data_IF_793328977871
#
_entry.id   IF_793328977871
#
_cell.length_a   1.000
_cell.length_b   1.000
_cell.length_c   1.000
_cell.angle_alpha   90.00
_cell.angle_beta   90.00
_cell.angle_gamma   90.00
#
_symmetry.space_group_name_H-M   'P 1'
#
loop_
_entity.id
_entity.type
_entity.pdbx_description
1 polymer ?
#
# COMPACT_ATOMS: atom_id res chain seq x y z
N UNK A 1 -12.07 30.15 -9.91
CA UNK A 1 -11.46 28.47 -9.32
C UNK A 1 -10.25 28.74 -8.80
N UNK A 2 -9.88 28.39 -7.82
CA UNK A 2 -9.06 28.57 -6.39
C UNK A 2 -7.77 27.64 -7.26
N UNK A 3 -6.69 28.33 -7.83
CA UNK A 3 -5.55 27.33 -8.28
C UNK A 3 -4.77 26.96 -7.23
N UNK A 4 -4.54 25.58 -6.90
CA UNK A 4 -3.74 25.05 -5.95
C UNK A 4 -2.64 25.24 -5.96
N UNK A 5 -2.31 25.68 -4.55
CA UNK A 5 -1.01 26.82 -4.29
C UNK A 5 0.19 26.04 -4.67
N UNK A 6 1.14 26.22 -5.04
CA UNK A 6 2.28 25.76 -5.70
C UNK A 6 3.13 25.47 -4.97
N UNK A 7 4.07 24.49 -5.12
CA UNK A 7 4.78 23.87 -3.93
C UNK A 7 5.80 25.25 -3.43
N UNK A 8 6.44 25.69 -2.21
CA UNK A 8 7.37 26.03 -1.80
C UNK A 8 8.52 25.46 -2.82
N UNK A 9 9.43 26.34 -3.16
CA UNK A 9 10.37 26.36 -4.25
C UNK A 9 11.98 27.08 -3.36
N UNK A 10 11.89 27.09 -2.04
CA UNK A 10 12.84 27.89 -1.32
C UNK A 10 12.62 26.27 -0.30
N UNK A 11 14.04 26.47 -0.43
CA UNK A 11 14.87 24.82 0.00
C UNK A 11 15.30 25.55 1.79
N UNK A 12 15.32 24.74 2.76
CA UNK A 12 15.35 25.71 4.13
C UNK A 12 17.23 25.34 4.18
N UNK A 13 17.58 25.64 4.84
CA UNK A 13 18.99 25.40 5.17
C UNK A 13 19.58 24.38 5.25
N UNK A 14 19.08 23.25 6.21
CA UNK A 14 18.84 21.96 6.63
C UNK A 14 17.93 20.68 6.54
N UNK A 15 17.57 21.39 5.57
CA UNK A 15 16.67 19.96 4.37
C UNK A 15 17.30 19.24 3.11
N UNK A 16 16.97 18.28 3.79
CA UNK A 16 17.38 17.12 2.68
C UNK A 16 16.70 17.23 1.42
N UNK A 17 17.88 17.47 0.20
CA UNK A 17 17.13 17.86 -1.10
C UNK A 17 16.33 16.61 -1.44
N UNK A 18 16.49 15.62 -1.08
CA UNK A 18 16.11 14.28 -1.69
C UNK A 18 14.62 14.54 -1.23
N UNK A 19 14.43 15.26 -0.04
CA UNK A 19 12.85 15.00 0.16
C UNK A 19 11.78 16.05 -0.91
N UNK A 20 11.96 17.20 -0.77
CA UNK A 20 11.96 17.93 -2.01
C UNK A 20 11.40 17.69 -3.82
N UNK A 21 12.80 16.99 -3.94
CA UNK A 21 12.19 16.07 -5.21
C UNK A 21 10.95 15.27 -4.94
N UNK A 22 11.55 14.47 -4.09
CA UNK A 22 10.42 13.30 -3.59
C UNK A 22 8.77 14.22 -3.94
N UNK A 23 8.85 15.04 -3.14
CA UNK A 23 7.91 16.14 -2.78
C UNK A 23 7.13 16.40 -4.01
N UNK A 24 8.39 17.07 -4.86
CA UNK A 24 7.83 17.86 -5.91
C UNK A 24 6.99 16.55 -6.61
N UNK A 25 7.93 15.50 -6.98
CA UNK A 25 7.75 14.59 -7.92
C UNK A 25 5.96 13.73 -7.89
N UNK A 26 6.03 13.94 -6.74
CA UNK A 26 4.35 13.40 -5.57
C UNK A 26 3.66 14.61 -6.41
N UNK A 27 3.56 16.00 -6.20
CA UNK A 27 3.07 16.85 -6.62
C UNK A 27 2.38 16.57 -7.70
N UNK A 28 3.59 16.68 -8.77
CA UNK A 28 3.17 16.64 -9.95
C UNK A 28 2.18 15.88 -10.52
N UNK A 29 2.84 14.00 -10.24
CA UNK A 29 1.95 12.81 -10.04
C UNK A 29 0.17 13.70 -9.73
N UNK A 30 0.14 13.74 -8.76
CA UNK A 30 -1.03 14.51 -7.73
C UNK A 30 -2.09 15.38 -8.67
N UNK A 31 -1.32 16.13 -8.97
CA UNK A 31 -1.71 17.81 -9.82
C UNK A 31 -2.64 16.89 -11.11
N UNK A 32 -2.29 15.77 -11.70
CA UNK A 32 -3.36 15.20 -12.92
C UNK A 32 -4.21 14.87 -12.55
N UNK A 33 -4.72 14.58 -11.12
CA UNK A 33 -6.21 14.90 -10.67
C UNK A 33 -7.00 16.08 -10.39
N UNK A 34 -6.85 16.80 -11.75
CA UNK A 34 -7.33 17.95 -11.64
C UNK A 34 -9.21 17.97 -11.78
N UNK A 35 -9.76 19.20 -11.14
CA UNK A 35 -11.27 19.26 -11.23
C UNK A 35 -12.17 18.43 -12.42
N UNK A 36 -11.32 18.56 -13.69
CA UNK A 36 -11.86 17.49 -15.05
C UNK A 36 -11.88 16.19 -14.91
N UNK A 37 -11.13 15.61 -14.23
CA UNK A 37 -10.50 14.36 -13.78
C UNK A 37 -11.83 14.15 -12.90
N UNK A 38 -11.82 14.63 -12.16
CA UNK A 38 -12.96 14.40 -10.75
C UNK A 38 -14.01 14.21 -11.46
N UNK A 39 -14.50 15.60 -12.06
CA UNK A 39 -15.49 15.40 -12.72
C UNK A 39 -16.17 14.26 -13.35
N UNK A 40 -15.17 14.08 -14.66
CA UNK A 40 -14.88 12.75 -15.32
C UNK A 40 -15.40 11.58 -14.62
N UNK A 41 -14.55 11.56 -13.60
CA UNK A 41 -14.50 10.45 -12.75
C UNK A 41 -15.86 9.55 -11.79
N UNK A 42 -16.59 10.99 -11.42
CA UNK A 42 -18.03 10.95 -10.18
C UNK A 42 -19.03 10.99 -11.71
N UNK A 43 -19.04 10.91 -13.34
CA UNK A 43 -19.66 11.24 -14.44
C UNK A 43 -20.12 9.49 -14.40
N UNK A 44 -21.02 8.83 -13.51
CA UNK A 44 -21.69 7.68 -13.63
C UNK A 44 -22.57 7.46 -14.98
N UNK A 45 -22.62 7.74 -16.04
CA UNK A 45 -23.26 7.39 -16.78
C UNK A 45 -24.20 8.60 -17.99
N UNK A 46 -23.66 9.41 -17.98
CA UNK A 46 -24.17 10.15 -18.49
C UNK A 46 -23.20 11.18 -19.90
N UNK A 47 -21.88 10.61 -19.66
CA UNK A 47 -21.37 11.38 -20.77
C UNK A 47 -20.37 10.37 -21.61
N UNK A 48 -21.18 10.28 -23.03
CA UNK A 48 -20.61 9.36 -23.96
C UNK A 48 -18.94 9.70 -24.62
N UNK A 49 -18.09 8.52 -24.59
CA UNK A 49 -16.91 8.75 -24.94
C UNK A 49 -16.81 9.73 -26.22
N UNK A 50 -16.18 10.58 -25.83
CA UNK A 50 -15.54 11.91 -27.06
C UNK A 50 -14.10 11.67 -27.64
N UNK A 51 -13.39 12.32 -28.21
CA UNK A 51 -12.81 12.15 -29.82
C UNK A 51 -11.76 12.91 -27.81
N UNK A 52 -11.96 13.85 -28.03
CA UNK A 52 -11.41 15.15 -26.39
C UNK A 52 -11.00 13.91 -25.41
N UNK A 53 -11.73 13.79 -24.84
CA UNK A 53 -11.66 12.98 -23.66
C UNK A 53 -10.81 11.76 -23.92
N UNK A 54 -10.91 10.93 -24.83
CA UNK A 54 -9.81 10.22 -25.26
C UNK A 54 -8.10 10.89 -25.63
N UNK A 55 -8.42 12.15 -26.18
CA UNK A 55 -6.70 12.23 -26.43
C UNK A 55 -6.44 12.68 -25.01
N UNK A 56 -7.12 13.55 -24.36
CA UNK A 56 -6.64 14.03 -23.17
C UNK A 56 -6.24 12.88 -22.31
N UNK A 57 -6.96 11.75 -22.37
CA UNK A 57 -6.30 10.50 -21.46
C UNK A 57 -5.45 9.63 -21.91
N UNK A 58 -5.26 9.52 -23.30
CA UNK A 58 -3.69 9.29 -24.07
C UNK A 58 -2.86 10.03 -23.91
N UNK A 59 -2.82 11.20 -23.83
CA UNK A 59 -1.59 12.12 -23.27
C UNK A 59 -1.01 12.10 -21.97
N UNK A 60 -2.47 11.80 -20.83
CA UNK A 60 -1.97 11.19 -19.47
C UNK A 60 -1.38 10.26 -18.92
N UNK A 61 -1.34 9.20 -20.00
CA UNK A 61 -1.10 7.81 -20.19
C UNK A 61 0.61 8.02 -20.70
N UNK A 62 0.51 8.86 -21.96
CA UNK A 62 1.97 8.67 -22.29
C UNK A 62 2.70 9.50 -21.37
N UNK A 63 2.40 10.58 -20.46
CA UNK A 63 3.29 11.33 -19.64
C UNK A 63 3.43 10.06 -18.42
N UNK A 64 2.46 9.38 -17.93
CA UNK A 64 3.23 8.97 -17.10
C UNK A 64 4.05 7.57 -17.19
N UNK A 65 3.86 7.36 -18.63
CA UNK A 65 4.43 5.83 -18.74
C UNK A 65 5.78 6.63 -18.80
N UNK A 66 6.67 7.69 -19.18
CA UNK A 66 7.77 8.46 -18.98
C UNK A 66 8.52 7.80 -18.04
N UNK A 67 9.64 7.74 -18.07
CA UNK A 67 10.26 7.42 -16.87
C UNK A 67 10.77 8.42 -16.20
N UNK A 68 10.49 8.15 -14.58
CA UNK A 68 11.00 9.35 -13.67
C UNK A 68 12.10 9.53 -13.49
N UNK A 69 12.97 10.92 -13.18
CA UNK A 69 14.61 10.75 -12.67
C UNK A 69 14.69 10.82 -10.74
N UNK A 70 15.08 9.71 -10.75
CA UNK A 70 14.76 9.07 -9.43
C UNK A 70 16.54 8.99 -8.56
N UNK A 71 17.52 9.60 -9.43
CA UNK A 71 18.93 9.65 -9.19
C UNK A 71 19.23 10.23 -7.78
N UNK A 72 18.59 11.29 -7.32
CA UNK A 72 18.58 11.68 -6.17
C UNK A 72 17.63 11.57 -5.10
N UNK A 73 16.76 10.85 -5.43
CA UNK A 73 15.48 10.75 -4.16
C UNK A 73 16.07 9.64 -3.49
N UNK A 74 15.66 9.27 -2.45
CA UNK A 74 15.71 8.18 -1.30
C UNK A 74 15.47 7.36 -2.06
N UNK A 75 15.07 5.93 -1.49
CA UNK A 75 14.80 4.62 -1.78
C UNK A 75 13.39 4.87 -1.08
N UNK A 76 13.24 4.67 0.00
CA UNK A 76 11.75 5.42 0.79
C UNK A 76 10.77 6.38 0.01
N UNK A 77 11.39 7.79 -0.41
CA UNK A 77 10.28 8.77 -1.08
C UNK A 77 10.77 7.67 -2.88
N UNK A 78 11.03 7.02 -3.47
CA UNK A 78 11.17 6.16 -4.71
C UNK A 78 10.08 5.39 -4.48
N UNK A 79 10.03 4.70 -3.48
CA UNK A 79 8.60 3.74 -3.28
C UNK A 79 7.72 4.29 -3.30
N UNK A 80 7.25 5.53 -2.66
CA UNK A 80 6.27 6.06 -2.77
C UNK A 80 5.81 6.71 -4.29
N UNK A 81 6.35 7.02 -4.85
CA UNK A 81 6.97 7.94 -6.34
C UNK A 81 6.37 7.03 -7.37
N UNK A 82 7.34 6.36 -7.19
CA UNK A 82 7.13 4.82 -8.25
C UNK A 82 5.96 4.43 -8.38
N UNK A 83 5.46 3.35 -7.46
CA UNK A 83 4.94 3.14 -7.18
C UNK A 83 2.76 3.96 -6.82
N UNK A 84 3.00 5.11 -6.99
CA UNK A 84 1.66 6.02 -6.82
C UNK A 84 1.46 6.24 -8.72
N UNK A 85 2.98 6.43 -9.18
CA UNK A 85 2.96 6.75 -10.91
C UNK A 85 2.29 5.17 -11.53
N UNK A 86 2.45 4.08 -10.99
CA UNK A 86 1.76 2.68 -11.75
C UNK A 86 -0.01 3.35 -11.34
N UNK A 87 0.12 3.51 -10.01
CA UNK A 87 -1.25 3.58 -9.33
C UNK A 87 -2.18 4.58 -10.37
N UNK A 88 -1.63 5.76 -10.39
CA UNK A 88 -2.75 6.80 -11.50
C UNK A 88 -2.64 5.89 -12.84
N UNK A 89 -1.54 5.49 -13.78
CA UNK A 89 -1.95 4.71 -14.70
C UNK A 89 -3.15 3.70 -14.45
N UNK A 90 -3.09 2.99 -13.68
CA UNK A 90 -4.41 2.33 -13.77
C UNK A 90 -5.14 2.98 -13.28
N UNK A 91 -5.76 4.45 -12.96
CA UNK A 91 -6.75 4.82 -12.20
C UNK A 91 -6.91 5.61 -13.51
N UNK A 92 -7.08 6.23 -14.45
CA UNK A 92 -6.79 6.27 -15.99
C UNK A 92 -7.58 5.63 -17.01
N UNK A 93 -6.93 4.38 -16.89
CA UNK A 93 -7.46 3.43 -17.60
C UNK A 93 -8.44 2.87 -16.74
N UNK A 94 -9.29 2.80 -15.53
CA UNK A 94 -10.56 2.79 -15.14
C UNK A 94 -11.52 3.66 -15.36
N UNK A 95 -11.00 5.09 -15.44
CA UNK A 95 -11.96 6.07 -15.97
C UNK A 95 -11.93 5.69 -17.81
N UNK A 96 -10.92 5.55 -18.58
CA UNK A 96 -11.46 5.16 -19.72
C UNK A 96 -12.17 3.41 -20.47
N UNK A 97 -11.92 3.28 -19.15
CA UNK A 97 -13.24 1.58 -19.24
C UNK A 97 -14.77 1.64 -18.61
N UNK A 98 -14.79 3.09 -18.11
CA UNK A 98 -16.13 3.85 -17.34
C UNK A 98 -16.88 4.31 -18.63
N UNK A 99 -16.10 4.89 -19.88
CA UNK A 99 -16.35 5.68 -20.48
C UNK A 99 -16.73 4.75 -21.86
N UNK A 100 -16.62 2.97 -21.53
CA UNK A 100 -16.82 2.13 -22.83
C UNK A 100 -15.03 2.85 -23.86
N UNK A 101 -14.09 3.09 -23.56
CA UNK A 101 -12.75 3.19 -24.28
C UNK A 101 -12.39 2.34 -24.53
N UNK A 102 -12.40 1.20 -24.00
CA UNK A 102 -11.63 0.37 -23.51
C UNK A 102 -11.75 -0.89 -24.81
N UNK A 103 -11.07 -1.05 -25.77
CA UNK A 103 -11.09 -2.50 -27.16
C UNK A 103 -10.12 -3.27 -26.62
N UNK A 104 -10.45 -4.45 -27.48
CA UNK A 104 -9.50 -5.24 -27.62
C UNK A 104 -8.57 -4.97 -29.27
N UNK A 105 -8.62 -3.82 -30.00
CA UNK A 105 -8.38 -3.70 -31.02
C UNK A 105 -7.73 -1.87 -31.46
N UNK A 106 -7.62 -1.51 -30.00
CA UNK A 106 -7.30 -0.34 -30.40
C UNK A 106 -5.75 -0.39 -30.36
N UNK A 107 -5.18 1.01 -31.04
CA UNK A 107 -3.64 0.72 -31.19
C UNK A 107 -2.80 0.82 -29.89
N UNK A 108 -3.57 2.19 -29.45
CA UNK A 108 -2.99 1.99 -27.80
C UNK A 108 -3.49 1.10 -26.92
N UNK A 109 -1.62 0.68 -26.24
CA UNK A 109 -2.64 0.06 -25.10
C UNK A 109 -3.18 0.11 -24.00
N UNK A 110 -3.38 1.75 -23.64
CA UNK A 110 -3.97 2.10 -22.63
C UNK A 110 -5.32 2.51 -22.58
N UNK A 111 -5.63 1.79 -24.01
CA UNK A 111 -6.92 1.52 -24.45
C UNK A 111 -7.37 0.08 -24.62
N UNK A 112 -6.42 -0.89 -24.15
CA UNK A 112 -7.15 -2.22 -24.23
C UNK A 112 -6.97 -2.84 -22.54
N UNK A 113 -8.13 -4.02 -22.68
CA UNK A 113 -8.02 -5.03 -21.69
C UNK A 113 -7.29 -5.77 -21.08
N UNK A 114 -5.83 -5.55 -22.02
CA UNK A 114 -4.20 -6.30 -21.68
C UNK A 114 -3.62 -4.64 -20.73
N UNK A 115 -4.47 -3.74 -20.63
CA UNK A 115 -3.26 -2.28 -20.09
C UNK A 115 -2.85 -2.97 -18.38
N UNK A 116 -3.73 -3.32 -18.12
CA UNK A 116 -3.55 -3.77 -16.26
C UNK A 116 -2.26 -4.74 -16.62
N UNK A 117 -1.72 -5.60 -17.63
CA UNK A 117 -0.80 -6.89 -17.37
C UNK A 117 0.30 -5.60 -17.58
N UNK A 118 0.56 -4.85 -18.30
CA UNK A 118 2.24 -4.07 -18.38
C UNK A 118 1.75 -3.01 -16.98
N UNK A 119 0.90 -2.38 -16.50
CA UNK A 119 0.87 -1.86 -15.04
C UNK A 119 1.57 -2.52 -14.13
N UNK A 120 1.10 -3.69 -14.07
CA UNK A 120 1.81 -4.75 -13.01
C UNK A 120 3.18 -5.08 -13.52
N UNK A 121 3.15 -5.61 -14.67
CA UNK A 121 5.05 -5.49 -14.95
C UNK A 121 5.79 -4.62 -14.29
N UNK A 122 5.61 -3.33 -15.15
CA UNK A 122 6.51 -2.41 -14.64
C UNK A 122 6.37 -2.35 -13.12
N UNK A 123 4.96 -2.52 -12.15
CA UNK A 123 5.41 -2.38 -10.48
C UNK A 123 5.66 -3.12 -10.36
N UNK A 124 6.06 -4.48 -11.35
CA UNK A 124 6.39 -5.45 -9.94
C UNK A 124 8.70 -5.25 -10.45
N UNK A 125 8.94 -4.80 -11.48
CA UNK A 125 9.99 -4.23 -11.76
C UNK A 125 10.71 -2.88 -10.77
N UNK A 126 9.36 -2.08 -10.09
CA UNK A 126 9.71 -1.42 -9.09
C UNK A 126 10.24 -1.94 -8.10
N UNK A 127 9.12 -2.64 -7.29
CA UNK A 127 9.15 -3.52 -5.93
C UNK A 127 10.81 -4.41 -6.10
N UNK A 128 11.13 -4.64 -7.28
CA UNK A 128 12.24 -5.78 -7.54
C UNK A 128 13.76 -4.79 -7.17
N UNK A 129 13.31 -3.48 -7.65
CA UNK A 129 14.26 -2.22 -7.46
C UNK A 129 14.90 -2.00 -5.97
N UNK A 130 13.65 -1.70 -4.94
CA UNK A 130 13.85 -1.35 -3.89
C UNK A 130 13.82 -2.70 -2.73
N UNK A 131 14.43 -1.66 -1.31
CA UNK A 131 14.47 -2.40 -0.72
C UNK A 131 13.88 -2.42 0.26
N UNK A 132 13.02 -4.19 0.53
CA UNK A 132 11.39 -4.32 1.13
C UNK A 132 11.23 -2.62 2.26
N UNK A 133 11.67 -2.53 3.07
CA UNK A 133 11.68 -1.19 3.87
C UNK A 133 11.27 -0.27 3.92
N UNK A 134 11.79 0.07 2.61
CA UNK A 134 11.59 1.36 1.96
C UNK A 134 9.88 1.44 1.37
N UNK A 135 8.77 0.10 1.04
CA UNK A 135 7.78 -0.06 0.70
C UNK A 135 6.96 0.22 2.26
N UNK A 136 7.30 -0.53 2.98
CA UNK A 136 6.88 -0.89 4.27
C UNK A 136 7.10 0.53 5.13
N UNK A 137 8.12 1.55 5.04
CA UNK A 137 7.77 2.86 5.58
C UNK A 137 6.30 3.68 5.08
N UNK A 138 5.65 3.44 4.30
CA UNK A 138 4.86 4.23 4.22
C UNK A 138 3.27 3.49 4.32
N UNK A 139 3.07 2.31 5.34
CA UNK A 139 2.07 2.10 5.66
C UNK A 139 1.06 0.98 4.67
N UNK A 140 -0.35 1.27 5.18
CA UNK A 140 -1.03 0.23 4.17
C UNK A 140 -1.43 1.36 2.97
N UNK A 141 -1.34 2.18 3.03
CA UNK A 141 -1.86 3.16 2.18
C UNK A 141 -1.10 2.75 0.48
N UNK A 142 0.66 2.05 0.49
CA UNK A 142 1.20 2.20 -0.54
C UNK A 142 0.82 0.58 -0.84
N UNK A 143 0.31 -0.23 0.20
CA UNK A 143 -0.04 -1.78 0.21
C UNK A 143 -1.43 -1.84 -0.57
N UNK A 144 -2.38 -0.80 -0.90
CA UNK A 144 -3.59 -0.66 -1.21
C UNK A 144 -3.51 -0.61 -2.47
N UNK A 145 -2.73 0.58 -3.37
CA UNK A 145 -2.26 0.85 -4.55
C UNK A 145 -1.55 -0.20 -5.06
N UNK A 146 -0.89 -0.88 -4.82
CA UNK A 146 -0.24 -2.31 -4.87
C UNK A 146 -1.42 -3.11 -4.98
N UNK A 147 -2.57 -3.92 -4.31
CA UNK A 147 -2.87 -3.99 -4.32
C UNK A 147 -4.16 -4.17 -5.28
N UNK A 148 -4.70 -3.15 -5.51
CA UNK A 148 -5.62 -2.59 -6.79
C UNK A 148 -5.15 -2.73 -8.12
N UNK A 149 -3.44 -2.42 -8.15
CA UNK A 149 -2.80 -3.28 -9.41
C UNK A 149 -3.02 -4.72 -10.00
N UNK A 150 -2.93 -5.87 -8.31
CA UNK A 150 -2.55 -7.08 -8.54
C UNK A 150 -3.81 -7.51 -8.28
N UNK A 151 -5.22 -6.81 -8.27
CA UNK A 151 -6.96 -6.95 -8.52
C UNK A 151 -6.88 -7.08 -9.83
N UNK A 152 -6.35 -6.11 -10.59
CA UNK A 152 -6.87 -6.04 -11.81
C UNK A 152 -6.02 -6.39 -13.11
N UNK A 153 -5.12 -7.06 -12.44
CA UNK A 153 -4.05 -8.05 -13.00
C UNK A 153 -4.57 -9.34 -13.56
N UNK A 154 -4.91 -9.58 -12.20
CA UNK A 154 -6.10 -10.98 -11.70
C UNK A 154 -7.14 -10.82 -12.90
N UNK A 155 -8.10 -10.26 -12.51
CA UNK A 155 -9.05 -9.75 -13.56
C UNK A 155 -8.57 -9.66 -15.46
N UNK A 156 -7.27 -9.15 -15.72
CA UNK A 156 -6.66 -9.05 -17.35
C UNK A 156 -6.21 -10.28 -17.52
N UNK A 157 -5.91 -10.65 -16.70
CA UNK A 157 -5.45 -12.62 -16.82
C UNK A 157 -6.45 -13.54 -17.77
N UNK A 158 -7.79 -13.48 -16.35
CA UNK A 158 -8.95 -14.15 -16.73
C UNK A 158 -9.60 -13.92 -17.96
N UNK A 159 -9.77 -12.34 -18.43
CA UNK A 159 -9.98 -11.88 -19.42
C UNK A 159 -9.80 -12.16 -20.58
N UNK A 160 -8.43 -12.55 -20.68
CA UNK A 160 -7.35 -12.97 -21.86
C UNK A 160 -7.22 -13.84 -22.40
N UNK A 161 -7.67 -14.49 -21.37
CA UNK A 161 -6.61 -15.96 -21.49
C UNK A 161 -5.36 -16.18 -21.29
N UNK A 162 -4.74 -15.16 -21.05
CA UNK A 162 -3.63 -14.96 -20.36
C UNK A 162 -2.95 -15.88 -18.95
N UNK A 163 -4.16 -16.42 -18.38
CA UNK A 163 -3.92 -17.05 -17.10
C UNK A 163 -2.58 -18.22 -17.43
N UNK A 164 -2.35 -18.76 -18.51
CA UNK A 164 -1.32 -19.85 -18.58
C UNK A 164 0.15 -19.61 -18.94
N UNK A 165 0.70 -18.39 -19.24
CA UNK A 165 1.97 -17.97 -19.45
C UNK A 165 2.46 -17.55 -17.99
N UNK A 166 3.78 -18.30 -18.25
CA UNK A 166 4.62 -18.38 -16.99
C UNK A 166 5.17 -16.66 -16.55
N UNK A 167 5.49 -15.96 -17.59
CA UNK A 167 6.31 -14.41 -17.12
C UNK A 167 4.70 -14.10 -15.66
N UNK A 168 3.51 -13.82 -16.79
CA UNK A 168 2.56 -13.06 -15.78
C UNK A 168 2.45 -13.84 -14.48
N UNK A 169 2.65 -14.98 -14.08
CA UNK A 169 2.15 -15.77 -12.76
C UNK A 169 3.74 -15.26 -12.11
N UNK A 170 5.01 -14.90 -12.21
CA UNK A 170 5.84 -14.76 -11.98
C UNK A 170 5.84 -12.84 -11.14
N UNK A 171 4.83 -12.38 -12.71
CA UNK A 171 4.34 -10.65 -12.08
C UNK A 171 3.19 -11.45 -10.84
N UNK A 172 2.73 -11.65 -10.56
CA UNK A 172 1.75 -12.12 -9.67
C UNK A 172 2.13 -12.26 -8.77
N UNK A 173 3.03 -13.08 -8.31
CA UNK A 173 4.15 -14.10 -6.93
C UNK A 173 4.52 -12.77 -6.64
N UNK A 174 5.31 -11.92 -7.56
CA UNK A 174 6.12 -11.13 -6.95
C UNK A 174 5.26 -9.84 -5.89
N UNK A 175 4.37 -9.46 -6.81
CA UNK A 175 3.38 -8.01 -5.83
C UNK A 175 2.56 -9.05 -4.65
N UNK A 176 2.19 -10.86 -5.02
CA UNK A 176 1.85 -11.26 -3.36
C UNK A 176 2.84 -11.27 -2.37
N UNK A 177 4.77 -11.54 -2.65
CA UNK A 177 5.04 -11.92 -1.87
C UNK A 177 5.33 -10.40 -1.28
N UNK A 178 5.69 -9.02 -2.21
CA UNK A 178 6.13 -7.27 -1.85
C UNK A 178 4.61 -7.40 -0.74
N UNK A 179 3.24 -7.76 -0.93
CA UNK A 179 1.76 -7.63 -0.22
C UNK A 179 2.05 -8.26 1.03
N UNK A 180 2.74 -9.38 1.28
CA UNK A 180 3.07 -10.34 2.44
C UNK A 180 3.76 -9.19 3.54
N UNK A 181 4.77 -8.69 3.51
CA UNK A 181 5.75 -8.18 3.40
C UNK A 181 5.55 -7.47 4.67
N UNK A 182 3.68 -7.15 5.35
CA UNK A 182 3.40 -6.57 6.44
C UNK A 182 2.16 -7.73 7.33
N UNK A 183 2.27 -8.00 8.28
CA UNK A 183 1.08 -8.59 8.42
C UNK A 183 -0.58 -8.25 8.18
N UNK A 184 -0.33 -7.41 8.67
CA UNK A 184 -1.52 -6.61 8.23
C UNK A 184 -1.97 -6.52 6.80
N UNK A 185 -1.39 -6.08 5.77
CA UNK A 185 -1.08 -5.92 4.86
C UNK A 185 -1.63 -7.56 4.03
N UNK A 186 -1.05 -8.04 4.25
CA UNK A 186 -1.18 -10.20 4.10
C UNK A 186 -2.59 -10.50 4.44
N UNK A 187 -3.07 -10.01 5.75
CA UNK A 187 -4.43 -10.30 6.19
C UNK A 187 -5.58 -9.61 5.35
N UNK A 188 -5.64 -8.74 4.77
CA UNK A 188 -6.32 -7.80 3.82
C UNK A 188 -6.19 -7.97 2.16
N UNK A 189 -5.06 -7.56 1.97
CA UNK A 189 -5.04 -7.54 0.68
C UNK A 189 -4.74 -9.04 0.21
N UNK A 190 -3.90 -9.94 0.49
CA UNK A 190 -2.99 -11.28 -0.06
C UNK A 190 -4.22 -12.35 -0.20
N UNK A 191 -5.48 -12.49 1.18
CA UNK A 191 -6.42 -13.27 1.72
C UNK A 191 -7.68 -12.92 0.34
N UNK A 192 -7.66 -11.88 0.26
CA UNK A 192 -8.77 -11.13 -1.14
C UNK A 192 -8.55 -11.47 -2.59
N UNK A 193 -6.65 -11.39 -2.95
CA UNK A 193 -6.27 -12.11 -3.98
C UNK A 193 -6.28 -13.77 -4.16
N UNK A 194 -6.58 -14.36 -2.80
CA UNK A 194 -6.31 -15.85 -2.83
C UNK A 194 -7.81 -16.49 -2.96
N UNK A 195 -9.03 -15.32 -2.12
CA UNK A 195 -9.95 -16.04 -2.72
C UNK A 195 -10.76 -16.01 -3.82
N UNK A 196 -10.10 -14.97 -4.44
CA UNK A 196 -10.60 -14.67 -5.94
C UNK A 196 -10.08 -15.21 -6.63
N UNK A 197 -8.94 -15.72 -7.11
CA UNK A 197 -8.11 -16.45 -7.50
C UNK A 197 -9.14 -17.86 -7.49
N UNK A 198 -9.04 -18.90 -6.26
CA UNK A 198 -9.99 -19.78 -6.06
C UNK A 198 -11.27 -19.85 -6.68
N UNK A 199 -12.32 -18.85 -6.81
CA UNK A 199 -14.06 -18.46 -7.62
C UNK A 199 -13.04 -18.55 -9.37
N UNK A 200 -12.88 -17.99 -9.55
CA UNK A 200 -11.71 -18.47 -10.99
C UNK A 200 -11.86 -19.58 -11.21
N UNK A 201 -11.80 -20.36 -10.42
CA UNK A 201 -11.00 -21.97 -11.08
C UNK A 201 -12.13 -22.91 -10.99
N UNK A 202 -13.00 -22.42 -9.87
CA UNK A 202 -14.62 -23.10 -10.25
C UNK A 202 -15.17 -23.50 -11.22
N UNK A 203 -15.54 -22.65 -12.03
CA UNK A 203 -16.05 -22.16 -13.47
C UNK A 203 -15.16 -22.86 -14.72
N UNK A 204 -13.73 -22.62 -14.68
CA UNK A 204 -12.20 -23.22 -15.47
C UNK A 204 -12.03 -24.94 -15.12
N UNK A 205 -12.27 -25.95 -14.31
CA UNK A 205 -12.47 -26.84 -14.49
C UNK A 205 -10.95 -27.70 -14.67
N UNK A 206 -9.49 -26.84 -14.09
CA UNK A 206 -8.47 -27.24 -14.20
C UNK A 206 -7.36 -26.54 -13.41
N UNK A 207 -6.42 -27.55 -12.47
CA UNK A 207 -4.97 -26.98 -11.83
C UNK A 207 -5.10 -25.59 -10.66
N UNK A 208 -4.99 -26.22 -9.64
CA UNK A 208 -4.29 -25.79 -8.50
C UNK A 208 -3.11 -24.74 -8.73
N UNK A 209 -2.74 -24.19 -9.75
CA UNK A 209 -1.14 -23.66 -9.79
C UNK A 209 -1.26 -22.19 -8.80
N UNK A 210 -2.54 -21.60 -8.51
CA UNK A 210 -2.31 -20.62 -7.83
C UNK A 210 -2.25 -20.56 -6.51
N UNK A 211 -2.33 -22.27 -6.03
CA UNK A 211 -2.09 -22.11 -4.25
C UNK A 211 -0.60 -22.47 -4.11
N UNK A 212 0.03 -22.99 -5.40
CA UNK A 212 1.84 -23.03 -4.50
C UNK A 212 2.43 -22.10 -5.03
N UNK A 213 1.31 -20.59 -4.87
CA UNK A 213 2.27 -19.45 -4.56
C UNK A 213 2.01 -19.03 -3.28
N UNK A 214 1.17 -19.74 -2.78
CA UNK A 214 1.03 -19.58 -1.05
C UNK A 214 2.26 -20.79 -0.32
N UNK A 215 3.23 -21.17 -1.43
CA UNK A 215 4.46 -22.14 -0.96
C UNK A 215 5.73 -21.46 -0.67
N UNK A 216 5.73 -20.31 -0.90
CA UNK A 216 7.00 -19.68 -0.69
C UNK A 216 6.58 -19.05 1.07
N UNK A 217 7.74 -20.34 1.68
CA UNK A 217 8.15 -19.95 3.23
C UNK A 217 8.66 -18.51 3.39
N UNK A 218 7.01 -17.68 3.38
CA UNK A 218 7.22 -16.32 3.90
C UNK A 218 7.51 -16.59 5.38
N UNK A 219 8.89 -15.98 5.85
CA UNK A 219 9.39 -15.82 6.96
C UNK A 219 8.15 -16.73 8.15
N UNK A 220 8.57 -17.83 8.74
CA UNK A 220 8.09 -18.36 9.99
C UNK A 220 7.74 -17.27 11.17
N UNK A 221 6.54 -16.72 11.76
CA UNK A 221 6.75 -15.74 12.59
C UNK A 221 7.55 -16.80 13.62
N UNK A 222 8.46 -15.89 13.94
CA UNK A 222 9.12 -16.42 15.28
C UNK A 222 8.28 -15.85 16.48
N UNK A 223 7.32 -17.06 16.75
CA UNK A 223 6.04 -17.41 17.47
C UNK A 223 6.93 -18.19 18.66
N UNK A 224 8.18 -18.26 18.85
CA UNK A 224 9.14 -18.92 19.76
C UNK A 224 10.53 -18.36 20.62
N UNK A 225 10.14 -17.16 21.03
CA UNK A 225 10.82 -16.25 22.00
C UNK A 225 9.91 -15.75 22.86
N UNK A 226 8.87 -16.41 23.53
CA UNK A 226 8.19 -15.72 24.96
C UNK A 226 7.67 -17.21 25.51
N UNK A 227 8.20 -18.12 26.36
CA UNK A 227 8.31 -18.05 27.89
C UNK A 227 9.74 -18.35 27.96
N UNK A 228 10.20 -17.82 29.29
CA UNK A 228 10.71 -18.30 30.78
C UNK A 228 11.17 -16.65 31.52
N UNK A 229 9.91 -16.33 31.62
CA UNK A 229 10.01 -15.11 32.76
C UNK A 229 8.43 -15.33 33.56
N UNK A 230 8.17 -16.67 33.85
CA UNK A 230 6.49 -16.38 34.95
C UNK A 230 7.23 -16.90 36.49
N UNK A 231 7.33 -15.32 36.72
CA UNK A 231 7.50 -15.00 38.27
C UNK A 231 6.51 -15.91 38.81
N UNK A 232 6.86 -17.08 39.47
CA UNK A 232 5.64 -17.64 40.73
C UNK A 232 5.88 -16.74 41.82
N UNK A 233 4.55 -16.43 41.78
CA UNK A 233 3.59 -15.34 42.41
C UNK A 233 3.42 -16.56 44.09
N UNK A 234 3.72 -17.39 44.97
CA UNK A 234 3.77 -17.94 46.22
C UNK A 234 3.11 -16.94 47.08
N UNK A 235 1.82 -16.95 47.31
CA UNK A 235 0.78 -16.63 48.40
C UNK A 235 -0.28 -17.01 48.06
N UNK A 236 -1.21 -18.55 48.58
CA UNK A 236 -1.93 -18.34 49.30
C UNK A 236 -2.00 -19.75 50.27
N UNK A 237 -1.84 -19.34 51.72
CA UNK A 237 -2.72 -20.25 53.14
C UNK A 237 -2.84 -21.23 53.07
N UNK A 238 -1.93 -22.01 54.17
CA UNK A 238 -2.80 -22.58 55.56
C UNK A 238 -1.54 -22.86 56.36
N UNK A 239 -1.61 -22.96 57.79
CA UNK A 239 -0.84 -23.43 59.01
C UNK A 239 -0.47 -22.32 59.96
N UNK A 240 -1.09 -22.20 61.38
CA UNK A 240 -0.94 -21.54 62.83
C UNK A 240 0.07 -21.75 63.37
N UNK A 241 0.54 -21.50 64.31
CA UNK A 241 0.89 -20.65 65.14
C UNK A 241 2.60 -20.57 65.54
N UNK A 242 3.35 -19.77 66.24
CA UNK A 242 3.21 -19.25 68.06
C UNK A 242 4.43 -17.80 67.72
N UNK A 243 4.39 -16.98 68.57
CA UNK A 243 5.05 -16.57 69.56
C UNK A 243 5.91 -14.87 68.92
N UNK A 244 4.84 -14.10 69.54
CA UNK A 244 5.56 -12.53 70.47
C UNK A 244 6.51 -13.14 71.35
N UNK A 245 7.23 -11.75 71.36
CA UNK A 245 6.86 -10.28 72.34
C UNK A 245 7.64 -9.14 71.91
N UNK A 246 6.99 -8.33 71.91
CA UNK A 246 6.94 -7.02 72.91
C UNK A 246 8.49 -6.18 72.33
N UNK A 247 8.48 -4.50 71.93
CA UNK A 247 8.30 -3.41 72.57
C UNK A 247 8.55 -1.99 72.00
N UNK A 248 7.88 -0.89 72.80
CA UNK A 248 7.25 0.39 72.93
C UNK A 248 8.39 1.71 72.09
N UNK A 249 7.74 2.05 71.99
CA UNK A 249 7.78 3.88 71.77
C UNK A 249 7.13 4.59 70.92
N UNK A 250 6.22 5.11 70.83
CA UNK A 250 5.46 6.69 71.68
C UNK A 250 5.67 7.82 70.78
N UNK A 251 4.93 8.26 70.25
CA UNK A 251 4.62 10.05 70.04
C UNK A 251 5.59 10.71 69.29
N UNK A 252 4.94 11.70 68.48
CA UNK A 252 3.47 12.90 69.05
C UNK A 252 3.79 13.15 67.46
N UNK A 253 2.35 13.98 66.68
CA UNK A 253 1.75 15.19 66.81
C UNK A 253 2.49 16.42 66.26
N UNK A 254 2.29 17.37 65.27
CA UNK A 254 0.85 17.88 65.39
C UNK A 254 1.19 18.98 63.99
N UNK A 255 0.29 18.56 62.90
CA UNK A 255 -0.60 19.98 62.06
C UNK A 255 -0.21 21.50 61.99
N UNK A 256 -0.78 21.79 60.50
CA UNK A 256 -1.37 23.22 59.95
C UNK A 256 -0.25 24.22 59.40
N UNK A 257 -1.56 23.97 57.48
CA UNK A 257 -1.76 24.80 57.48
C UNK A 257 -0.59 26.12 56.35
N UNK A 258 -1.31 25.88 54.56
CA UNK A 258 -1.83 27.06 54.50
C UNK A 258 -0.53 27.90 53.18
N UNK A 259 -1.07 27.80 52.24
CA UNK A 259 -0.28 28.51 50.63
C UNK A 259 -0.69 29.85 50.30
N UNK A 260 0.15 30.46 49.72
CA UNK A 260 0.17 31.88 49.13
C UNK A 260 0.71 32.18 48.04
N UNK A 261 -0.63 32.78 47.22
CA UNK A 261 0.29 33.08 45.65
C UNK A 261 1.11 34.09 45.05
N UNK A 262 1.46 33.78 43.67
CA UNK A 262 2.34 34.53 42.78
C UNK A 262 1.89 36.12 43.07
N UNK A 263 3.06 36.97 42.35
CA UNK A 263 2.82 38.65 42.10
C UNK A 263 1.93 38.44 40.31
#
# INVERSE_FOLDING_TARGET
MIVPPGLPTESLPDEDPSIIFGLSSLYHLFSLLDSNFVRLWNDIGLSFATTQKRDELATLQAHLREPLDMRHVSDIQRANVLVTQQWLRLIFWQSALKLSMITSTASDSAFTYKYPIEIATSLCEVVKSLPPVAIQAHGLGIFEKQFEIAYSLLDALVLCGYSKKSQHYETLRYLLLSLSASPSSRQVYVRTLERKMGQSDTRSGGDHKYLRLAGVELVQDDTGSRLSSRRQSVWDTTGRPTNEPSSQATRTAETLIGPMRAP
#
